data_IF_467680563610
#
_entry.id   IF_467680563610
#
_cell.length_a   1.000
_cell.length_b   1.000
_cell.length_c   1.000
_cell.angle_alpha   90.00
_cell.angle_beta   90.00
_cell.angle_gamma   90.00
#
_symmetry.space_group_name_H-M   'P 1'
#
loop_
_entity.id
_entity.type
_entity.pdbx_description
1 polymer ?
#
# COMPACT_ATOMS: atom_id res chain seq x y z
N UNK A 1 17.78 63.12 97.71
CA UNK A 1 18.27 63.92 97.21
C UNK A 1 18.20 64.46 96.04
N UNK A 2 17.73 65.88 95.33
CA UNK A 2 18.10 66.76 94.01
C UNK A 2 17.71 65.89 93.04
N UNK A 3 16.50 66.22 92.79
CA UNK A 3 16.40 67.52 91.51
C UNK A 3 17.12 67.67 90.07
N UNK A 4 16.24 67.25 88.85
CA UNK A 4 15.84 67.71 87.46
C UNK A 4 17.08 68.54 87.22
N UNK A 5 17.79 68.93 86.27
CA UNK A 5 17.60 70.15 85.19
C UNK A 5 18.34 69.55 83.54
N UNK A 6 16.81 69.91 82.58
CA UNK A 6 16.49 70.73 81.55
C UNK A 6 16.31 70.40 80.13
N UNK A 7 15.13 70.29 80.16
CA UNK A 7 14.75 70.74 78.24
C UNK A 7 14.95 70.04 77.26
N UNK A 8 13.87 69.82 76.73
CA UNK A 8 13.22 69.47 75.20
C UNK A 8 12.78 70.52 74.39
N UNK A 9 13.17 70.76 73.43
CA UNK A 9 12.32 70.47 72.21
C UNK A 9 12.43 70.09 71.22
N UNK A 10 11.40 69.06 70.64
CA UNK A 10 10.94 69.20 68.98
C UNK A 10 11.56 69.22 68.35
N UNK A 11 10.63 68.02 67.31
CA UNK A 11 11.25 67.43 65.93
C UNK A 11 11.63 68.49 64.89
N UNK A 12 12.87 68.20 64.01
CA UNK A 12 13.24 68.68 62.94
C UNK A 12 13.05 67.63 62.01
N UNK A 13 12.47 66.81 60.73
CA UNK A 13 13.04 66.66 59.93
C UNK A 13 14.37 66.50 58.96
N UNK A 14 15.06 65.29 59.30
CA UNK A 14 16.48 65.03 58.80
C UNK A 14 16.21 63.80 57.23
N UNK A 15 15.71 64.63 55.96
CA UNK A 15 15.79 63.65 55.08
C UNK A 15 17.33 62.86 54.88
N UNK A 16 17.15 61.39 54.70
CA UNK A 16 18.35 60.59 54.53
C UNK A 16 17.98 60.52 52.87
N UNK A 17 19.26 60.86 52.23
CA UNK A 17 18.99 61.13 50.96
C UNK A 17 18.97 59.71 49.94
N UNK A 18 18.15 60.08 49.10
CA UNK A 18 17.84 59.58 48.24
C UNK A 18 18.45 58.78 47.22
N UNK A 19 19.56 58.98 47.22
CA UNK A 19 20.52 57.93 46.68
C UNK A 19 20.57 56.73 47.05
N UNK A 20 20.53 56.30 48.96
CA UNK A 20 21.06 55.31 49.27
C UNK A 20 19.60 54.16 48.89
N UNK A 21 18.26 55.04 48.67
CA UNK A 21 17.14 54.19 48.67
C UNK A 21 17.00 53.70 47.33
N UNK A 22 18.02 54.29 46.10
CA UNK A 22 18.28 53.68 44.81
C UNK A 22 18.62 52.02 44.66
N UNK A 23 19.43 51.85 45.45
CA UNK A 23 20.43 51.26 45.26
C UNK A 23 19.85 49.88 45.55
N UNK A 24 19.04 49.86 46.45
CA UNK A 24 18.73 48.58 47.54
C UNK A 24 17.32 48.19 46.83
N UNK A 25 16.72 48.95 46.29
CA UNK A 25 15.53 49.01 45.21
C UNK A 25 15.90 48.29 44.34
N UNK A 26 17.04 48.32 43.63
CA UNK A 26 17.83 47.80 41.86
C UNK A 26 18.05 46.21 42.17
N UNK A 27 18.04 45.52 43.32
CA UNK A 27 19.31 44.25 44.01
C UNK A 27 17.74 43.31 44.00
N UNK A 28 16.40 43.87 43.84
CA UNK A 28 15.27 42.84 44.06
C UNK A 28 14.16 42.58 43.18
N UNK A 29 14.67 43.38 41.92
CA UNK A 29 13.61 43.01 40.68
C UNK A 29 14.56 42.29 39.77
N UNK A 30 14.16 41.22 39.00
CA UNK A 30 14.78 40.51 37.92
C UNK A 30 15.24 39.70 38.40
N UNK A 31 14.47 38.06 39.05
CA UNK A 31 15.04 36.75 38.49
C UNK A 31 14.60 36.93 37.30
N UNK A 32 15.72 35.64 36.32
CA UNK A 32 15.89 35.89 34.91
C UNK A 32 14.69 36.37 33.89
N UNK A 33 15.29 36.71 33.18
CA UNK A 33 14.64 36.33 31.58
C UNK A 33 14.76 35.49 31.28
N UNK A 34 13.72 34.48 31.04
CA UNK A 34 14.08 32.48 30.07
C UNK A 34 13.53 33.84 29.39
N UNK A 35 15.00 33.90 28.06
CA UNK A 35 15.17 33.21 27.47
C UNK A 35 14.05 32.56 26.95
N UNK A 36 12.48 32.55 26.70
CA UNK A 36 12.01 31.73 25.73
C UNK A 36 13.05 31.16 24.88
N UNK A 37 13.93 29.97 24.81
CA UNK A 37 14.56 29.67 24.08
C UNK A 37 13.43 29.45 22.81
N UNK A 38 13.39 30.15 21.59
CA UNK A 38 12.70 29.63 20.32
C UNK A 38 13.27 28.75 19.43
N UNK A 39 14.29 27.97 20.36
CA UNK A 39 14.56 26.63 19.84
C UNK A 39 14.00 25.32 20.09
N UNK A 40 13.28 25.74 21.31
CA UNK A 40 12.83 24.37 22.46
C UNK A 40 11.79 24.48 23.23
N UNK A 41 10.82 25.89 22.80
CA UNK A 41 9.52 26.07 23.82
C UNK A 41 8.42 26.76 23.30
N UNK A 42 7.11 26.10 22.45
CA UNK A 42 6.17 26.64 21.89
C UNK A 42 5.66 26.83 22.65
N UNK A 43 5.62 28.03 23.31
CA UNK A 43 4.77 28.81 24.09
C UNK A 43 3.81 30.45 23.65
N UNK A 44 2.91 30.12 22.22
CA UNK A 44 1.97 31.30 22.25
C UNK A 44 1.63 31.13 21.22
N UNK A 45 0.36 31.65 20.61
CA UNK A 45 -1.10 31.56 19.26
C UNK A 45 -0.01 31.60 18.07
N UNK A 46 1.12 31.62 17.74
CA UNK A 46 1.84 31.55 16.78
C UNK A 46 1.65 30.05 15.93
N UNK A 47 1.32 29.17 16.75
CA UNK A 47 0.86 27.63 16.49
C UNK A 47 0.16 27.86 15.73
N UNK A 48 -1.24 27.99 16.16
CA UNK A 48 -2.20 28.18 15.17
C UNK A 48 -2.17 28.75 13.56
N UNK A 49 -1.14 30.03 13.68
CA UNK A 49 -1.27 30.62 12.40
C UNK A 49 -0.12 29.40 11.44
N UNK A 50 0.48 28.14 12.10
CA UNK A 50 1.31 27.61 11.62
C UNK A 50 0.43 27.13 10.32
N UNK A 51 0.67 26.97 8.97
CA UNK A 51 0.31 26.42 8.06
C UNK A 51 0.22 24.94 8.10
N UNK A 52 -1.06 24.41 8.17
CA UNK A 52 -1.01 22.84 8.11
C UNK A 52 -0.13 22.56 7.42
N UNK A 53 0.78 21.35 8.05
CA UNK A 53 2.21 21.10 7.74
C UNK A 53 1.53 19.41 6.87
N UNK A 54 0.94 19.75 5.89
CA UNK A 54 0.24 18.34 5.29
C UNK A 54 0.69 17.25 5.69
N UNK A 55 -0.41 16.38 7.11
CA UNK A 55 -0.04 15.51 7.52
C UNK A 55 0.38 14.27 6.58
N UNK A 56 0.59 13.15 7.25
CA UNK A 56 1.45 12.03 6.83
C UNK A 56 0.34 10.99 6.46
N UNK A 57 0.19 10.18 5.49
CA UNK A 57 -1.07 9.78 4.89
C UNK A 57 -0.77 8.17 5.02
N UNK A 58 -0.92 7.58 6.42
CA UNK A 58 -0.90 5.80 6.19
C UNK A 58 -2.09 4.95 5.31
N UNK A 59 -1.89 4.20 4.33
CA UNK A 59 -2.90 3.56 4.07
C UNK A 59 -2.41 2.39 4.05
N UNK A 60 -3.45 1.56 4.55
CA UNK A 60 -3.13 -0.04 4.69
C UNK A 60 -4.37 -1.04 4.05
N UNK A 61 -4.00 -1.55 3.47
CA UNK A 61 -4.50 -2.31 2.23
C UNK A 61 -4.86 -3.79 2.52
N UNK A 62 -6.29 -4.20 2.49
CA UNK A 62 -6.26 -5.47 2.73
C UNK A 62 -6.47 -5.93 1.52
N UNK A 63 -5.84 -6.88 0.58
CA UNK A 63 -6.39 -7.39 -0.67
C UNK A 63 -6.50 -8.86 -0.24
N UNK A 64 -7.89 -8.73 -1.13
CA UNK A 64 -9.03 -10.19 -1.30
C UNK A 64 -8.55 -11.01 -2.68
N UNK A 65 -7.55 -12.11 -2.52
CA UNK A 65 -6.84 -13.19 -2.59
C UNK A 65 -8.11 -14.69 -3.02
N UNK A 66 -9.25 -14.38 -2.58
CA UNK A 66 -9.37 -15.92 -2.48
C UNK A 66 -9.79 -16.03 -3.90
N UNK A 67 -10.87 -17.33 -3.70
CA UNK A 67 -10.98 -17.97 -5.26
C UNK A 67 -11.57 -17.54 -6.32
N UNK A 68 -12.28 -16.89 -5.54
CA UNK A 68 -13.49 -15.91 -6.32
C UNK A 68 -13.10 -14.68 -7.27
N UNK A 69 -11.55 -14.23 -7.14
CA UNK A 69 -10.97 -13.80 -7.64
C UNK A 69 -10.46 -14.16 -8.60
N UNK A 70 -10.13 -15.28 -8.99
CA UNK A 70 -9.26 -15.70 -10.07
C UNK A 70 -10.40 -16.63 -10.89
N UNK A 71 -9.77 -16.62 -12.42
CA UNK A 71 -10.86 -17.39 -13.32
C UNK A 71 -10.53 -18.83 -13.42
N UNK A 72 -9.61 -19.35 -12.66
CA UNK A 72 -9.04 -20.93 -12.85
C UNK A 72 -9.63 -21.47 -11.74
N UNK A 73 -10.25 -20.50 -10.73
CA UNK A 73 -11.15 -21.13 -9.83
C UNK A 73 -12.82 -21.06 -10.55
N UNK A 74 -13.28 -19.70 -10.76
CA UNK A 74 -14.61 -19.33 -11.07
C UNK A 74 -14.42 -18.77 -12.61
N UNK A 75 -14.68 -19.09 -13.77
CA UNK A 75 -15.04 -18.01 -14.68
C UNK A 75 -15.88 -16.54 -14.75
N UNK A 76 -16.78 -16.76 -13.55
CA UNK A 76 -17.05 -15.62 -13.13
C UNK A 76 -16.34 -14.14 -12.22
N UNK A 77 -14.61 -14.53 -11.94
CA UNK A 77 -14.00 -13.82 -11.90
C UNK A 77 -13.60 -12.56 -13.05
N UNK A 78 -13.92 -13.03 -14.25
CA UNK A 78 -13.66 -12.16 -15.65
C UNK A 78 -14.60 -11.18 -15.31
N UNK A 79 -16.03 -11.76 -15.18
CA UNK A 79 -16.95 -10.22 -14.64
C UNK A 79 -17.17 -10.25 -16.65
N UNK A 80 -17.64 -11.57 -17.04
CA UNK A 80 -18.13 -11.46 -18.76
C UNK A 80 -19.38 -10.12 -18.92
N UNK A 81 -19.74 -9.30 -19.36
CA UNK A 81 -20.49 -8.85 -20.21
C UNK A 81 -21.76 -9.09 -20.15
N UNK A 82 -22.66 -8.50 -20.41
CA UNK A 82 -24.41 -9.74 -20.33
C UNK A 82 -24.27 -9.76 -22.11
N UNK A 83 -24.65 -11.31 -22.23
CA UNK A 83 -24.82 -11.43 -23.88
C UNK A 83 -23.33 -12.90 -23.71
N UNK A 84 -22.51 -12.85 -22.76
CA UNK A 84 -21.10 -13.55 -22.59
C UNK A 84 -21.49 -14.55 -21.37
N UNK A 85 -21.72 -16.25 -21.92
CA UNK A 85 -21.94 -16.73 -20.69
C UNK A 85 -20.16 -17.83 -20.73
N UNK A 86 -20.43 -18.30 -19.67
CA UNK A 86 -18.86 -19.16 -19.09
C UNK A 86 -18.48 -20.36 -20.07
N UNK A 87 -19.81 -20.65 -20.66
CA UNK A 87 -19.43 -21.95 -22.06
C UNK A 87 -19.18 -21.62 -23.44
N UNK A 88 -18.94 -19.97 -23.58
CA UNK A 88 -18.57 -19.52 -25.17
C UNK A 88 -16.86 -18.74 -24.47
N UNK A 89 -16.18 -19.41 -23.18
CA UNK A 89 -14.89 -18.41 -22.83
C UNK A 89 -14.21 -19.43 -22.54
N UNK A 90 -12.61 -19.40 -22.87
CA UNK A 90 -11.61 -20.13 -22.59
C UNK A 90 -10.53 -19.52 -21.72
N UNK A 91 -10.26 -20.36 -20.36
CA UNK A 91 -9.23 -19.40 -19.45
C UNK A 91 -7.63 -19.89 -20.28
N UNK A 92 -7.21 -18.43 -19.94
CA UNK A 92 -5.89 -18.56 -20.99
C UNK A 92 -5.20 -17.97 -20.36
N UNK A 93 -3.81 -17.48 -20.34
CA UNK A 93 -2.70 -16.72 -19.57
C UNK A 93 -1.40 -16.04 -20.08
N UNK A 94 -1.12 -14.76 -19.96
CA UNK A 94 0.14 -14.53 -20.59
C UNK A 94 0.69 -14.10 -19.52
N UNK A 95 2.54 -13.98 -19.39
CA UNK A 95 3.11 -13.09 -18.81
C UNK A 95 3.00 -11.35 -19.21
N UNK A 96 2.72 -10.77 -17.72
CA UNK A 96 3.23 -9.55 -18.14
C UNK A 96 4.48 -9.05 -18.08
N UNK A 97 4.56 -7.63 -18.95
CA UNK A 97 5.43 -7.14 -19.07
C UNK A 97 6.12 -6.23 -18.22
N UNK A 98 5.90 -6.21 -16.99
CA UNK A 98 6.12 -5.42 -15.60
C UNK A 98 7.72 -6.28 -14.95
N UNK A 99 7.49 -5.53 -13.61
CA UNK A 99 9.09 -5.51 -13.22
C UNK A 99 8.41 -5.73 -11.59
N UNK A 100 8.37 -7.21 -10.76
CA UNK A 100 8.51 -8.53 -11.65
C UNK A 100 7.34 -9.20 -12.36
N UNK A 101 7.70 -9.49 -13.18
CA UNK A 101 6.66 -10.42 -14.08
C UNK A 101 5.96 -11.18 -13.13
N UNK A 102 4.52 -11.18 -13.33
CA UNK A 102 3.52 -12.39 -13.13
C UNK A 102 2.86 -12.76 -14.30
N UNK A 103 1.91 -13.64 -14.00
CA UNK A 103 0.93 -14.37 -14.56
C UNK A 103 -0.12 -13.61 -14.60
N UNK A 104 -0.57 -13.25 -15.94
CA UNK A 104 -2.15 -12.37 -16.09
C UNK A 104 -3.31 -13.72 -16.63
N UNK A 105 -4.04 -13.37 -16.17
CA UNK A 105 -4.96 -14.99 -16.27
C UNK A 105 -6.26 -13.59 -16.63
N UNK A 106 -7.11 -14.77 -17.93
CA UNK A 106 -8.66 -13.66 -18.28
C UNK A 106 -8.95 -14.74 -19.16
N UNK A 107 -10.38 -14.79 -19.32
CA UNK A 107 -11.46 -15.01 -20.13
C UNK A 107 -11.22 -14.97 -21.36
N UNK A 108 -10.76 -15.90 -22.72
CA UNK A 108 -11.35 -15.40 -24.15
C UNK A 108 -12.12 -16.10 -24.82
N UNK A 109 -13.10 -14.86 -25.30
CA UNK A 109 -13.83 -15.39 -26.01
C UNK A 109 -14.08 -16.34 -27.11
N UNK A 110 -14.52 -17.67 -27.17
CA UNK A 110 -14.44 -19.02 -28.33
C UNK A 110 -14.53 -18.18 -29.47
N UNK A 111 -14.10 -18.66 -30.60
CA UNK A 111 -14.20 -17.85 -32.15
C UNK A 111 -14.12 -16.58 -31.86
N UNK A 112 -13.62 -15.71 -31.27
CA UNK A 112 -13.02 -14.16 -31.61
C UNK A 112 -12.21 -13.61 -32.19
N UNK A 113 -11.34 -14.76 -32.54
CA UNK A 113 -9.95 -14.30 -32.87
C UNK A 113 -10.18 -14.14 -34.27
N UNK A 114 -9.38 -12.66 -34.38
CA UNK A 114 -9.16 -12.34 -35.58
C UNK A 114 -7.58 -12.17 -36.23
N UNK A 115 -7.29 -12.57 -36.90
CA UNK A 115 -5.83 -12.96 -37.65
C UNK A 115 -5.78 -11.49 -38.71
N UNK A 116 -4.90 -10.81 -38.37
CA UNK A 116 -4.64 -9.24 -39.26
C UNK A 116 -2.82 -9.42 -39.48
N UNK A 117 -1.81 -10.65 -39.40
CA UNK A 117 -1.21 -10.57 -40.02
C UNK A 117 -0.50 -11.82 -40.06
N UNK A 118 0.75 -12.06 -40.73
CA UNK A 118 1.01 -13.41 -41.40
C UNK A 118 2.88 -12.96 -41.51
N UNK A 119 4.34 -13.61 -40.21
CA UNK A 119 5.30 -13.60 -40.09
C UNK A 119 5.71 -14.81 -40.85
N UNK A 120 6.35 -15.08 -42.15
CA UNK A 120 6.57 -16.13 -42.82
C UNK A 120 7.82 -16.93 -41.93
N UNK A 121 8.76 -17.97 -42.01
CA UNK A 121 9.86 -18.19 -42.29
C UNK A 121 10.93 -17.43 -42.62
N UNK A 122 10.38 -17.17 -43.54
CA UNK A 122 11.85 -16.39 -43.92
C UNK A 122 11.54 -15.26 -44.26
N UNK A 123 11.16 -14.94 -42.79
CA UNK A 123 10.75 -13.27 -42.04
C UNK A 123 10.01 -11.96 -43.11
N UNK A 124 9.40 -12.69 -44.21
CA UNK A 124 8.18 -11.85 -44.91
C UNK A 124 7.04 -11.72 -43.91
N UNK A 125 6.52 -10.17 -44.27
CA UNK A 125 5.20 -9.86 -43.31
C UNK A 125 4.01 -10.12 -44.40
N UNK A 126 3.45 -10.20 -44.25
CA UNK A 126 1.97 -10.13 -45.11
C UNK A 126 0.13 -10.00 -43.98
N UNK A 127 -0.40 -9.16 -44.77
CA UNK A 127 -1.37 -9.03 -44.25
C UNK A 127 -2.71 -10.18 -44.78
N UNK A 128 -3.70 -10.43 -43.13
CA UNK A 128 -4.53 -11.45 -43.48
C UNK A 128 -5.88 -10.55 -43.67
N UNK A 129 -6.70 -11.14 -44.31
CA UNK A 129 -8.26 -10.77 -44.36
C UNK A 129 -8.49 -9.33 -45.32
N UNK A 130 -9.35 -9.00 -45.78
CA UNK A 130 -9.57 -7.61 -46.14
C UNK A 130 -8.93 -6.19 -46.46
N UNK A 131 -9.02 -5.57 -47.31
CA UNK A 131 -8.02 -4.31 -47.37
C UNK A 131 -8.28 -2.98 -46.14
N UNK A 132 -9.61 -2.86 -45.60
CA UNK A 132 -9.63 -2.61 -44.51
C UNK A 132 -9.01 -2.71 -43.51
N UNK A 133 -8.32 -3.87 -42.99
CA UNK A 133 -7.45 -4.34 -41.91
C UNK A 133 -8.72 -4.64 -40.95
N UNK A 134 -9.37 -5.14 -41.20
CA UNK A 134 -10.40 -6.03 -40.21
C UNK A 134 -10.09 -7.70 -39.70
N UNK A 135 -8.54 -7.79 -40.16
CA UNK A 135 -8.53 -9.65 -40.29
C UNK A 135 -9.77 -10.48 -40.30
N UNK A 136 -9.02 -11.30 -40.56
CA UNK A 136 -9.97 -12.90 -40.53
C UNK A 136 -10.36 -13.90 -39.75
N UNK A 137 -11.24 -14.62 -39.50
CA UNK A 137 -11.07 -15.71 -38.36
C UNK A 137 -10.67 -16.72 -38.96
N UNK A 138 -9.94 -17.25 -39.99
CA UNK A 138 -9.10 -18.42 -40.19
C UNK A 138 -7.59 -17.68 -40.50
N UNK A 139 -6.92 -18.84 -40.00
CA UNK A 139 -5.51 -18.34 -40.18
C UNK A 139 -4.59 -18.93 -41.53
N UNK A 140 -5.65 -19.00 -42.45
CA UNK A 140 -5.48 -19.72 -43.98
C UNK A 140 -4.40 -18.72 -44.61
N UNK A 141 -2.75 -19.27 -45.00
CA UNK A 141 -2.05 -18.40 -45.48
C UNK A 141 -1.94 -18.79 -47.00
N UNK A 142 -2.90 -19.72 -47.70
CA UNK A 142 -2.48 -19.15 -48.93
C UNK A 142 -3.93 -18.69 -49.90
N UNK A 143 -5.05 -18.16 -49.43
CA UNK A 143 -6.10 -16.93 -49.57
C UNK A 143 -6.12 -15.82 -48.80
N UNK A 144 -5.46 -15.82 -47.19
CA UNK A 144 -6.47 -14.80 -46.82
C UNK A 144 -5.11 -14.01 -46.56
N UNK A 145 -4.22 -14.30 -45.58
CA UNK A 145 -2.74 -14.15 -45.87
C UNK A 145 -1.70 -13.68 -46.61
N UNK A 146 -2.20 -13.36 -47.88
CA UNK A 146 -1.50 -13.31 -49.29
C UNK A 146 -0.38 -12.22 -49.28
N UNK A 147 -1.31 -11.29 -49.09
CA UNK A 147 -0.59 -9.71 -49.78
C UNK A 147 0.59 -9.44 -48.55
N UNK A 148 1.94 -9.15 -49.49
CA UNK A 148 2.87 -8.72 -48.68
C UNK A 148 3.00 -7.65 -48.27
N UNK A 149 3.24 -7.38 -47.47
CA UNK A 149 3.24 -5.35 -46.06
C UNK A 149 4.75 -5.35 -45.85
N UNK A 150 5.05 -4.22 -45.39
CA UNK A 150 6.59 -4.14 -44.82
C UNK A 150 6.09 -4.56 -42.99
N UNK A 151 7.21 -4.72 -42.17
CA UNK A 151 6.89 -5.08 -41.06
C UNK A 151 6.04 -4.27 -39.62
N UNK A 152 4.83 -4.58 -39.97
CA UNK A 152 4.04 -3.87 -38.78
C UNK A 152 4.54 -3.63 -37.44
N UNK A 153 3.98 -2.45 -36.68
CA UNK A 153 4.80 -2.16 -35.76
C UNK A 153 3.41 -2.78 -34.82
N UNK A 154 3.35 -3.84 -34.16
CA UNK A 154 2.77 -4.52 -33.36
C UNK A 154 2.64 -3.97 -31.69
N UNK A 155 1.52 -3.63 -31.68
CA UNK A 155 1.22 -3.63 -29.89
C UNK A 155 0.79 -4.83 -29.26
N UNK A 156 0.68 -4.35 -28.11
CA UNK A 156 0.52 -5.83 -26.97
C UNK A 156 -0.63 -6.30 -26.79
N UNK A 157 -1.53 -5.52 -27.85
CA UNK A 157 -3.27 -6.58 -28.03
C UNK A 157 -3.12 -7.69 -28.81
N UNK A 158 -1.33 -7.87 -29.64
CA UNK A 158 -1.32 -9.09 -31.08
C UNK A 158 -0.82 -10.14 -29.88
N UNK A 159 -1.44 -11.31 -30.05
CA UNK A 159 -1.03 -12.72 -29.74
C UNK A 159 -0.71 -13.24 -31.30
N UNK A 160 -0.04 -14.49 -31.36
CA UNK A 160 0.64 -15.22 -31.81
C UNK A 160 0.38 -16.58 -31.87
N UNK A 161 -0.15 -17.22 -32.98
CA UNK A 161 -0.08 -19.07 -33.00
C UNK A 161 1.00 -19.03 -34.23
N UNK A 162 1.77 -20.36 -34.01
CA UNK A 162 2.91 -21.03 -34.79
C UNK A 162 2.54 -21.92 -35.48
N UNK A 163 2.24 -21.83 -36.76
CA UNK A 163 1.25 -23.20 -37.50
C UNK A 163 2.78 -24.51 -37.59
N UNK A 164 2.34 -25.75 -38.27
CA UNK A 164 3.37 -26.48 -38.63
C UNK A 164 3.97 -26.40 -39.59
N UNK A 165 3.92 -24.84 -40.76
CA UNK A 165 5.02 -24.61 -41.30
C UNK A 165 5.73 -23.52 -40.93
N UNK A 166 6.11 -22.82 -39.48
CA UNK A 166 6.86 -22.34 -38.91
C UNK A 166 6.10 -20.90 -39.21
N UNK A 167 4.90 -20.60 -39.99
CA UNK A 167 4.50 -19.70 -39.86
C UNK A 167 3.76 -19.35 -39.14
N UNK A 168 4.31 -17.43 -38.29
CA UNK A 168 3.40 -16.97 -37.41
C UNK A 168 2.27 -16.12 -37.24
N UNK A 169 1.01 -16.77 -36.88
CA UNK A 169 -0.16 -15.75 -37.36
C UNK A 169 -0.57 -14.66 -36.02
N UNK A 170 -0.47 -13.58 -36.11
CA UNK A 170 -0.49 -12.49 -35.44
C UNK A 170 -2.21 -12.36 -35.54
N UNK A 171 -2.97 -12.42 -34.26
CA UNK A 171 -4.15 -12.07 -34.14
C UNK A 171 -4.56 -11.45 -32.85
N UNK A 172 -5.77 -10.92 -32.95
CA UNK A 172 -6.57 -10.36 -31.57
C UNK A 172 -7.54 -10.91 -31.46
N UNK A 173 -8.13 -10.88 -29.90
CA UNK A 173 -8.86 -11.42 -29.77
C UNK A 173 -9.95 -10.86 -28.42
N UNK A 174 -11.08 -11.02 -27.94
CA UNK A 174 -11.85 -10.62 -27.03
C UNK A 174 -11.51 -11.18 -25.87
N UNK A 175 -10.76 -10.72 -24.81
CA UNK A 175 -10.18 -10.62 -23.73
C UNK A 175 -10.67 -10.13 -22.02
N UNK A 176 -10.85 -11.07 -20.94
CA UNK A 176 -11.85 -10.38 -19.99
C UNK A 176 -10.66 -10.73 -19.09
N UNK A 177 -10.01 -9.84 -18.63
CA UNK A 177 -8.66 -10.31 -17.28
C UNK A 177 -9.65 -10.38 -15.77
N UNK A 178 -9.13 -11.44 -15.17
CA UNK A 178 -9.98 -11.57 -13.81
C UNK A 178 -9.80 -10.73 -12.86
N UNK A 179 -10.36 -10.74 -11.87
CA UNK A 179 -10.46 -10.04 -10.85
C UNK A 179 -8.81 -9.50 -10.50
N UNK A 180 -8.79 -10.74 -9.94
CA UNK A 180 -7.42 -10.61 -9.38
C UNK A 180 -6.11 -9.82 -10.41
N UNK A 181 -6.30 -10.29 -11.65
CA UNK A 181 -4.77 -9.77 -12.32
C UNK A 181 -5.39 -8.21 -12.70
N UNK A 182 -6.63 -7.49 -12.41
CA UNK A 182 -7.18 -6.87 -12.76
C UNK A 182 -6.66 -6.19 -11.16
N UNK A 183 -6.35 -6.32 -10.02
CA UNK A 183 -6.32 -5.81 -9.03
C UNK A 183 -4.75 -6.03 -9.00
N UNK A 184 -3.68 -6.87 -9.43
CA UNK A 184 -2.44 -6.72 -9.63
C UNK A 184 -1.75 -5.73 -10.74
N UNK A 185 -2.86 -5.32 -11.91
CA UNK A 185 -2.38 -4.49 -12.44
C UNK A 185 -2.82 -3.01 -12.33
N UNK A 186 -3.74 -3.24 -11.58
CA UNK A 186 -4.08 -1.71 -10.89
C UNK A 186 -2.97 -1.12 -9.73
N UNK A 187 -2.37 -2.22 -8.50
CA UNK A 187 -1.54 -2.13 -7.81
C UNK A 187 -0.13 -1.26 -8.65
N UNK A 188 0.48 -2.47 -9.63
CA UNK A 188 1.56 -2.02 -10.11
C UNK A 188 1.46 -0.70 -10.58
N UNK A 189 0.29 -0.14 -11.43
CA UNK A 189 0.37 1.41 -11.55
C UNK A 189 -0.08 2.00 -11.06
N UNK A 190 -0.36 1.92 -9.32
CA UNK A 190 -0.70 2.83 -8.42
C UNK A 190 1.21 2.98 -7.57
N UNK A 191 2.24 1.47 -7.79
CA UNK A 191 3.34 2.22 -7.36
C UNK A 191 4.53 2.15 -8.67
N UNK A 192 3.60 2.33 -9.44
CA UNK A 192 4.79 3.29 -10.46
C UNK A 192 3.88 4.76 -10.57
N UNK A 193 3.45 4.84 -10.17
CA UNK A 193 2.97 6.58 -10.13
C UNK A 193 3.72 7.92 -9.02
N UNK A 194 4.03 8.74 -9.99
CA UNK A 194 5.02 9.24 -9.53
C UNK A 194 4.48 10.50 -9.02
N UNK A 195 3.34 10.38 -8.84
CA UNK A 195 2.32 11.82 -7.89
C UNK A 195 2.08 11.58 -6.55
N UNK A 196 2.58 10.04 -5.91
CA UNK A 196 2.75 9.73 -5.06
C UNK A 196 4.16 10.38 -3.84
N UNK A 197 3.68 11.54 -3.24
CA UNK A 197 4.73 11.38 -2.43
C UNK A 197 5.52 10.88 -1.54
N UNK A 198 6.46 10.34 -1.79
CA UNK A 198 7.45 8.89 -1.10
C UNK A 198 8.12 9.79 0.35
N UNK A 199 7.68 11.27 0.89
CA UNK A 199 7.95 11.36 1.91
C UNK A 199 6.85 11.91 3.22
N UNK A 200 5.72 11.56 2.18
CA UNK A 200 4.44 11.96 3.26
C UNK A 200 3.27 10.78 3.00
N UNK A 201 3.25 9.71 2.19
CA UNK A 201 2.72 8.64 1.85
C UNK A 201 3.31 7.89 2.18
N UNK A 202 2.67 6.35 3.28
CA UNK A 202 3.14 5.40 3.78
C UNK A 202 1.77 4.28 3.40
N UNK A 203 2.32 3.24 2.65
CA UNK A 203 1.37 2.12 2.02
C UNK A 203 1.63 0.56 2.79
N UNK A 204 0.67 -0.13 3.40
CA UNK A 204 0.81 -1.49 3.86
C UNK A 204 -0.02 -2.24 3.16
N UNK A 205 0.79 -3.12 2.60
CA UNK A 205 -0.44 -4.63 2.44
C UNK A 205 -0.74 -5.57 3.38
N UNK A 206 -2.25 -6.23 3.23
CA UNK A 206 -2.08 -7.13 3.83
C UNK A 206 -2.72 -8.59 2.59
N UNK A 207 -3.36 -9.51 2.75
CA UNK A 207 -3.85 -9.84 2.27
C UNK A 207 -4.66 -11.46 2.92
N UNK A 208 -5.96 -11.55 2.16
CA UNK A 208 -6.83 -12.27 2.46
C UNK A 208 -7.11 -13.61 1.56
N UNK A 209 -7.55 -14.88 1.56
CA UNK A 209 -7.16 -15.69 2.92
C UNK A 209 -5.72 -15.63 2.76
N UNK A 210 -5.22 -16.04 3.94
CA UNK A 210 -3.30 -16.48 3.78
C UNK A 210 -2.95 -17.55 3.24
N UNK A 211 -2.07 -17.33 2.30
CA UNK A 211 -1.64 -17.97 1.62
C UNK A 211 -0.03 -18.44 2.00
N UNK A 212 0.32 -17.87 2.70
CA UNK A 212 1.83 -18.39 3.29
C UNK A 212 2.18 -17.90 4.91
N UNK A 213 3.30 -18.50 5.28
CA UNK A 213 3.40 -18.03 6.40
C UNK A 213 4.67 -16.81 6.67
N UNK A 214 5.35 -16.49 7.22
CA UNK A 214 5.95 -14.92 7.86
C UNK A 214 7.08 -15.06 6.79
N UNK A 215 7.21 -16.07 5.76
CA UNK A 215 8.23 -15.70 4.59
C UNK A 215 7.63 -15.16 3.13
N UNK A 216 6.46 -15.12 3.10
CA UNK A 216 5.40 -14.08 1.88
C UNK A 216 6.01 -15.37 1.09
N UNK A 217 6.20 -16.37 1.36
CA UNK A 217 6.50 -17.78 0.15
C UNK A 217 5.18 -18.47 -0.37
N UNK A 218 4.70 -17.92 -1.36
CA UNK A 218 3.22 -18.52 -2.09
C UNK A 218 3.48 -19.95 -2.96
N UNK A 219 3.15 -20.72 -2.90
CA UNK A 219 3.15 -22.12 -3.17
C UNK A 219 1.74 -22.35 -4.34
N UNK A 220 1.52 -22.76 -5.01
CA UNK A 220 1.01 -22.71 -6.03
C UNK A 220 1.04 -24.31 -6.64
N UNK A 221 -0.61 -24.57 -6.95
CA UNK A 221 -0.92 -25.90 -7.07
C UNK A 221 -0.18 -25.89 -9.06
N UNK A 222 0.16 -27.09 -9.18
CA UNK A 222 0.78 -27.34 -10.68
C UNK A 222 0.01 -27.53 -11.95
N UNK A 223 -1.70 -28.30 -10.98
CA UNK A 223 -2.75 -28.84 -11.98
C UNK A 223 -3.60 -27.26 -12.65
N UNK A 224 -3.83 -26.77 -11.25
CA UNK A 224 -4.36 -25.66 -11.59
C UNK A 224 -3.90 -24.21 -11.32
N UNK A 225 -2.87 -24.36 -10.56
CA UNK A 225 -2.62 -22.16 -10.80
C UNK A 225 -3.26 -21.71 -9.69
N UNK A 226 -3.60 -22.33 -8.37
CA UNK A 226 -4.17 -21.92 -7.38
C UNK A 226 -3.73 -21.67 -6.47
N UNK A 227 -3.36 -20.90 -5.31
CA UNK A 227 -2.38 -21.01 -4.11
C UNK A 227 -3.00 -21.59 -3.65
N UNK A 228 -1.99 -22.95 -3.09
CA UNK A 228 -2.33 -24.38 -2.59
C UNK A 228 -1.93 -23.90 -0.96
N UNK A 229 -1.65 -23.12 -0.25
CA UNK A 229 -1.64 -22.88 1.35
C UNK A 229 -2.45 -21.93 1.38
N UNK A 230 -3.88 -21.69 1.03
CA UNK A 230 -4.92 -20.57 0.85
C UNK A 230 -5.57 -20.94 2.42
N UNK A 231 -5.88 -20.75 3.23
CA UNK A 231 -5.85 -21.05 4.64
C UNK A 231 -7.70 -20.88 4.69
N UNK A 232 -8.29 -20.00 4.29
CA UNK A 232 -9.60 -19.75 3.90
C UNK A 232 -10.08 -18.94 5.10
N UNK A 233 -9.14 -18.98 6.28
CA UNK A 233 -9.68 -18.21 7.47
C UNK A 233 -9.29 -16.98 7.59
N UNK A 234 -8.06 -16.71 7.53
CA UNK A 234 -7.29 -15.47 8.11
C UNK A 234 -7.33 -14.59 7.33
N UNK A 235 -6.50 -13.50 7.42
CA UNK A 235 -5.86 -12.57 6.70
C UNK A 235 -4.44 -12.23 7.73
N UNK A 236 -3.77 -11.54 6.64
CA UNK A 236 -2.13 -11.58 7.41
C UNK A 236 -1.59 -10.08 6.69
N UNK A 237 -1.00 -9.51 7.16
CA UNK A 237 -0.08 -8.25 6.74
C UNK A 237 1.28 -8.94 6.29
N UNK A 238 1.34 -8.44 5.18
CA UNK A 238 2.06 -9.33 4.18
C UNK A 238 3.84 -7.57 4.26
N UNK A 239 2.65 -6.47 3.62
CA UNK A 239 4.36 -5.74 3.85
C UNK A 239 3.58 -4.28 4.72
N UNK A 240 4.14 -4.37 5.98
CA UNK A 240 4.09 -3.10 7.27
C UNK A 240 4.21 -1.76 6.41
N UNK A 241 2.69 -1.24 6.66
CA UNK A 241 2.82 0.37 6.05
C UNK A 241 4.37 1.17 6.56
N UNK A 242 4.79 1.91 5.45
CA UNK A 242 6.08 2.08 5.56
C UNK A 242 6.16 3.12 4.14
N UNK A 243 6.77 4.50 4.40
CA UNK A 243 6.46 5.28 3.04
C UNK A 243 6.91 4.78 1.81
N UNK A 244 6.08 5.28 0.73
CA UNK A 244 6.43 4.53 -0.38
C UNK A 244 7.71 5.04 -1.36
N UNK A 245 8.66 4.63 -0.51
CA UNK A 245 10.03 4.69 -1.38
C UNK A 245 10.53 3.50 -2.61
N UNK A 246 11.52 4.18 -2.78
CA UNK A 246 11.67 2.99 -4.20
C UNK A 246 11.94 1.48 -3.36
N UNK A 247 12.50 0.96 -2.24
CA UNK A 247 12.39 0.03 -2.01
C UNK A 247 11.07 -0.43 -1.04
N UNK A 248 10.12 0.33 -0.52
CA UNK A 248 8.67 0.04 -0.03
C UNK A 248 7.72 -0.25 -1.51
N UNK A 249 8.14 0.37 -2.48
CA UNK A 249 7.28 -0.52 -3.82
C UNK A 249 7.53 -1.76 -4.49
N UNK A 250 9.31 -1.66 -4.13
CA UNK A 250 9.73 -2.91 -4.82
C UNK A 250 8.91 -4.30 -3.89
N UNK A 251 8.72 -3.99 -2.54
CA UNK A 251 8.35 -5.11 -1.80
C UNK A 251 7.16 -4.76 -2.04
N UNK A 252 5.85 -4.03 -2.31
CA UNK A 252 4.30 -4.22 -2.60
C UNK A 252 4.54 -4.72 -4.02
N UNK A 253 5.38 -4.77 -4.93
CA UNK A 253 5.55 -5.33 -6.01
C UNK A 253 5.68 -6.73 -5.99
N UNK A 254 6.60 -6.65 -4.98
CA UNK A 254 7.15 -8.24 -4.87
C UNK A 254 5.67 -9.31 -4.49
N UNK A 255 5.26 -8.75 -3.10
CA UNK A 255 4.14 -9.47 -2.88
C UNK A 255 2.76 -9.67 -3.71
N UNK A 256 2.32 -8.48 -4.79
CA UNK A 256 1.25 -8.49 -5.69
C UNK A 256 1.73 -9.45 -6.65
N UNK A 257 2.91 -9.72 -7.13
CA UNK A 257 3.41 -10.33 -8.38
C UNK A 257 2.85 -11.67 -8.17
N UNK A 258 3.57 -12.15 -6.27
CA UNK A 258 3.55 -13.43 -6.31
C UNK A 258 1.61 -13.80 -5.35
N UNK A 259 0.86 -12.55 -5.40
CA UNK A 259 -0.16 -13.14 -4.54
C UNK A 259 -0.77 -14.52 -5.74
N UNK A 260 -1.51 -15.24 -5.64
CA UNK A 260 -2.25 -16.46 -6.36
C UNK A 260 -3.93 -16.33 -5.97
N UNK A 261 -4.74 -16.94 -6.52
CA UNK A 261 -6.15 -17.00 -6.04
C UNK A 261 -6.44 -18.14 -5.26
N UNK A 262 -6.99 -18.35 -3.99
CA UNK A 262 -7.28 -19.35 -3.27
C UNK A 262 -7.92 -19.14 -1.65
N UNK A 263 -8.46 -20.22 -1.86
CA UNK A 263 -9.37 -20.29 -0.37
C UNK A 263 -10.65 -19.37 -0.32
N UNK A 264 -11.51 -19.24 0.57
CA UNK A 264 -12.61 -18.26 0.91
C UNK A 264 -11.73 -16.98 1.22
N UNK A 265 -13.23 -16.29 1.78
CA UNK A 265 -13.36 -14.65 1.69
C UNK A 265 -13.43 -14.04 3.40
N UNK A 266 -12.21 -14.48 4.33
CA UNK A 266 -12.91 -14.33 5.56
C UNK A 266 -12.73 -12.77 6.31
N UNK A 267 -13.63 -12.07 5.13
CA UNK A 267 -13.58 -10.14 5.32
C UNK A 267 -13.37 -9.36 6.37
N UNK A 268 -14.08 -10.48 7.64
CA UNK A 268 -14.03 -9.94 8.80
C UNK A 268 -13.04 -10.02 9.91
N UNK A 269 -12.04 -11.66 9.59
CA UNK A 269 -11.13 -11.65 9.89
C UNK A 269 -10.13 -10.83 9.75
N UNK A 270 -10.00 -10.59 7.84
CA UNK A 270 -9.14 -9.35 7.24
C UNK A 270 -9.16 -7.72 7.81
N UNK A 271 -10.58 -7.35 8.46
CA UNK A 271 -11.05 -6.15 8.70
C UNK A 271 -9.89 -6.10 10.49
N UNK A 272 -10.10 -6.79 11.03
CA UNK A 272 -10.26 -7.25 12.41
C UNK A 272 -8.08 -7.16 12.51
N UNK A 273 -7.60 -7.82 11.54
CA UNK A 273 -6.13 -7.93 11.46
C UNK A 273 -5.71 -6.22 11.22
N UNK A 274 -5.66 -5.93 9.71
CA UNK A 274 -5.69 -4.26 10.08
C UNK A 274 -6.69 -3.45 10.74
N UNK A 275 -7.37 -3.55 11.15
CA UNK A 275 -8.14 -2.46 12.43
C UNK A 275 -6.76 -2.82 13.79
N UNK A 276 -6.43 -3.64 14.16
CA UNK A 276 -5.59 -4.06 15.16
C UNK A 276 -3.98 -3.40 14.55
N UNK A 277 -3.76 -3.54 13.82
CA UNK A 277 -2.26 -3.01 13.16
C UNK A 277 -2.14 -1.21 13.09
N UNK A 278 -3.30 -1.04 12.41
CA UNK A 278 -3.60 0.27 12.95
C UNK A 278 -3.49 1.12 14.17
N UNK A 279 -4.04 -0.07 15.25
CA UNK A 279 -4.12 0.89 16.60
C UNK A 279 -2.76 0.31 16.88
N UNK A 280 -1.66 -0.56 16.45
CA UNK A 280 -0.82 -0.65 17.31
C UNK A 280 -0.92 -1.80 18.26
N UNK A 281 -1.94 -2.79 17.74
CA UNK A 281 -2.70 -3.85 18.90
C UNK A 281 -2.70 -4.88 17.64
N UNK A 282 -2.25 -6.12 18.39
CA UNK A 282 -2.72 -7.89 17.62
C UNK A 282 -3.78 -8.53 17.73
N UNK A 283 -3.97 -9.40 16.97
CA UNK A 283 -5.19 -10.18 17.02
C UNK A 283 -4.70 -11.99 17.41
N UNK A 284 -3.89 -11.66 18.24
CA UNK A 284 -2.89 -13.00 18.24
C UNK A 284 -3.99 -14.11 19.37
N UNK A 285 -4.58 -13.39 20.08
CA UNK A 285 -5.83 -13.79 21.26
C UNK A 285 -6.87 -14.77 20.81
N UNK A 286 -6.85 -14.27 19.18
CA UNK A 286 -8.27 -14.80 18.49
C UNK A 286 -8.07 -16.05 17.85
N UNK A 287 -9.15 -16.86 17.39
CA UNK A 287 -9.09 -18.31 16.76
C UNK A 287 -8.88 -18.32 15.37
N UNK A 288 -9.01 -17.13 14.84
CA UNK A 288 -8.39 -17.09 13.11
C UNK A 288 -8.01 -15.97 12.70
N UNK A 289 -6.63 -15.77 13.61
CA UNK A 289 -5.94 -14.56 13.55
C UNK A 289 -4.97 -15.43 12.81
N UNK A 290 -4.47 -14.00 11.91
CA UNK A 290 -2.78 -14.69 10.76
C UNK A 290 -2.05 -13.38 11.54
N UNK A 291 -1.62 -13.23 12.79
CA UNK A 291 -0.60 -12.91 13.57
C UNK A 291 0.53 -13.05 13.16
N UNK A 292 0.47 -14.81 13.52
CA UNK A 292 1.88 -15.31 13.85
C UNK A 292 2.51 -15.74 12.13
N UNK A 293 1.53 -15.47 11.06
CA UNK A 293 1.67 -15.35 9.65
C UNK A 293 2.22 -14.36 9.07
N UNK A 294 1.82 -12.69 9.81
CA UNK A 294 2.63 -11.19 9.58
C UNK A 294 3.28 -11.81 9.37
N UNK A 295 4.36 -10.74 8.69
CA UNK A 295 6.20 -9.90 8.61
C UNK A 295 6.32 -9.06 9.48
N UNK A 296 7.26 -9.46 10.34
CA UNK A 296 8.23 -8.30 11.42
C UNK A 296 7.98 -7.08 10.87
N UNK A 297 8.14 -5.89 11.73
CA UNK A 297 8.02 -5.62 12.71
C UNK A 297 6.32 -5.63 13.13
N UNK A 298 5.10 -6.80 12.39
CA UNK A 298 4.27 -6.47 13.05
C UNK A 298 4.11 -6.92 14.75
N UNK A 299 5.13 -7.95 14.95
CA UNK A 299 4.96 -8.52 16.56
C UNK A 299 5.46 -7.92 17.05
N UNK A 300 5.89 -6.74 16.95
CA UNK A 300 6.01 -5.31 17.75
C UNK A 300 6.25 -4.52 17.73
N UNK A 301 4.93 -3.46 18.01
CA UNK A 301 4.62 -2.08 17.84
C UNK A 301 4.01 -2.18 19.81
N UNK A 302 4.79 -1.26 20.59
CA UNK A 302 3.79 -1.37 21.32
C UNK A 302 3.81 0.62 21.09
N UNK A 303 2.39 0.84 20.78
CA UNK A 303 2.45 2.13 21.13
C UNK A 303 2.23 3.00 22.95
N UNK A 304 3.51 3.11 22.99
CA UNK A 304 3.59 4.02 24.28
C UNK A 304 3.03 4.75 24.32
N UNK A 305 1.48 4.81 24.74
CA UNK A 305 0.41 5.64 24.97
C UNK A 305 1.34 6.29 26.58
N UNK A 306 2.06 7.27 25.85
CA UNK A 306 2.24 7.99 26.96
C UNK A 306 1.32 9.43 27.58
N UNK A 307 0.15 8.77 28.38
CA UNK A 307 -0.94 9.31 29.03
C UNK A 307 -0.36 10.74 29.93
N UNK A 308 0.28 11.71 29.59
CA UNK A 308 0.74 12.77 30.33
C UNK A 308 -0.63 13.34 30.85
N UNK A 309 -0.86 12.87 32.10
CA UNK A 309 -1.71 13.80 32.13
C UNK A 309 -1.73 13.00 34.18
N UNK A 310 -0.64 14.33 35.01
CA UNK A 310 -0.40 14.73 36.22
C UNK A 310 -1.69 14.78 36.79
N UNK A 311 -1.86 13.49 37.81
CA UNK A 311 -2.19 13.64 38.60
C UNK A 311 -2.38 12.61 40.11
N UNK A 312 -1.53 12.74 41.26
CA UNK A 312 -0.98 12.14 42.09
C UNK A 312 -1.30 10.56 42.45
N UNK A 313 -0.60 9.89 43.03
CA UNK A 313 -0.77 8.75 44.22
C UNK A 313 -1.36 7.51 43.87
N UNK A 314 -0.92 6.29 44.13
CA UNK A 314 -0.49 5.58 44.86
C UNK A 314 0.56 4.64 44.64
N UNK A 315 1.68 4.37 45.46
CA UNK A 315 2.52 3.27 45.08
C UNK A 315 1.60 1.90 46.28
N UNK A 316 1.89 0.65 45.30
CA UNK A 316 2.08 -0.49 46.07
C UNK A 316 2.73 -1.66 45.20
N UNK A 317 4.11 -1.97 45.81
CA UNK A 317 4.59 -3.31 45.47
C UNK A 317 4.99 -3.93 44.49
N UNK A 318 5.70 -4.37 43.38
CA UNK A 318 6.32 -5.44 42.96
C UNK A 318 6.80 -6.43 44.51
N UNK A 319 6.52 -7.71 44.10
CA UNK A 319 7.51 -8.71 44.75
C UNK A 319 7.11 -9.87 44.09
N UNK A 320 7.84 -10.61 42.79
CA UNK A 320 8.36 -11.82 42.58
C UNK A 320 10.26 -12.04 43.99
N UNK A 321 10.38 -12.95 44.06
CA UNK A 321 11.89 -13.27 44.92
C UNK A 321 11.92 -12.17 45.80
#
# INVERSE_FOLDING_TARGET
MKRLNNVSPAQDSKVLPLKYLVVVMASMMVMPVAQADVAGKRIGDLEIYKAAEGGKTTITMMLDTSGSMAANFTKGACDLPSGVSNNQVSINTQTSTTTPSYTKRYCEVNNSKRYYYRLSPEGQWYRCGPSDGSGDSSYNYTSICVTAVANPSLGSEYSFVTSGSDNKYYYTSTKYYDRLTRLKDALFTLMDNTLLDPKKVAIGIGQFSSQSGSDNLVSFNESNGLASDADSKTGKILVPAALVDYDQRAKIKAVVAAAGGGGNTPTANAYAEVGAYMLGKNTSASTYSGYDKSVPPQKAVVVIIVLCHHLHLVMDAVSTS
#
